data_IF_125023781248
#
_entry.id   IF_125023781248
#
_cell.length_a   1.000
_cell.length_b   1.000
_cell.length_c   1.000
_cell.angle_alpha   90.00
_cell.angle_beta   90.00
_cell.angle_gamma   90.00
#
_symmetry.space_group_name_H-M   'P 1'
#
loop_
_entity.id
_entity.type
_entity.pdbx_description
1 polymer ?
#
# COMPACT_ATOMS: atom_id res chain seq x y z
N UNK A 1 6.23 -14.07 5.07
CA UNK A 1 7.28 -15.27 4.46
C UNK A 1 8.73 -14.90 5.10
N UNK A 2 8.77 -15.93 5.36
CA UNK A 2 9.90 -16.61 6.58
C UNK A 2 10.97 -17.32 6.21
N UNK A 3 11.93 -17.13 5.42
CA UNK A 3 12.64 -17.81 4.67
C UNK A 3 13.95 -18.35 5.49
N UNK A 4 13.96 -17.84 7.14
CA UNK A 4 15.07 -18.04 7.73
C UNK A 4 14.57 -18.22 9.54
N UNK A 5 13.84 -18.95 9.42
CA UNK A 5 13.47 -19.40 10.80
C UNK A 5 12.86 -18.68 11.90
N UNK A 6 13.05 -17.20 11.72
CA UNK A 6 13.11 -16.23 12.72
C UNK A 6 11.49 -15.78 12.62
N UNK A 7 10.19 -16.01 13.93
CA UNK A 7 9.27 -14.93 13.68
C UNK A 7 9.57 -13.42 13.60
N UNK A 8 9.43 -13.02 11.95
CA UNK A 8 9.16 -11.81 11.78
C UNK A 8 7.55 -11.43 11.52
N UNK A 9 7.36 -11.36 12.53
CA UNK A 9 5.31 -11.36 12.85
C UNK A 9 4.87 -9.75 12.34
N UNK A 10 5.92 -8.54 12.62
CA UNK A 10 5.77 -7.70 12.78
C UNK A 10 5.37 -6.65 11.04
N UNK A 11 7.06 -7.35 10.52
CA UNK A 11 7.22 -6.57 9.42
C UNK A 11 6.05 -8.08 7.98
N UNK A 12 5.78 -8.86 8.70
CA UNK A 12 4.70 -9.52 7.38
C UNK A 12 3.69 -8.84 7.68
N UNK A 13 3.14 -8.31 8.81
CA UNK A 13 1.80 -7.88 8.83
C UNK A 13 2.14 -6.36 8.48
N UNK A 14 2.98 -5.56 8.35
CA UNK A 14 2.98 -4.48 7.47
C UNK A 14 3.30 -4.78 6.21
N UNK A 15 4.08 -5.58 5.89
CA UNK A 15 4.14 -5.91 4.43
C UNK A 15 2.93 -5.74 3.81
N UNK A 16 1.53 -7.12 4.48
CA UNK A 16 0.28 -7.72 3.96
C UNK A 16 -0.61 -6.18 4.07
N UNK A 17 -0.27 -5.16 4.85
CA UNK A 17 -1.22 -4.55 5.11
C UNK A 17 -0.89 -3.17 4.02
N UNK A 18 0.28 -3.06 3.88
CA UNK A 18 0.42 -2.03 2.93
C UNK A 18 0.16 -2.50 1.30
N UNK A 19 0.10 -4.24 1.03
CA UNK A 19 -0.49 -4.53 -0.27
C UNK A 19 -1.47 -4.45 -0.18
N UNK A 20 -2.75 -4.69 1.20
CA UNK A 20 -3.82 -4.66 0.80
C UNK A 20 -4.58 -2.93 0.76
N UNK A 21 -3.56 -2.20 1.52
CA UNK A 21 -4.36 -0.76 1.49
C UNK A 21 -3.73 -0.49 -0.13
N UNK A 22 -3.14 -0.77 -0.88
CA UNK A 22 -2.24 -0.33 -2.25
C UNK A 22 -3.80 -1.02 -3.23
N UNK A 23 -4.06 -2.29 -3.25
CA UNK A 23 -4.83 -2.77 -3.57
C UNK A 23 -6.23 -2.15 -3.79
N UNK A 24 -6.57 -1.73 -2.53
CA UNK A 24 -7.74 -0.95 -2.31
C UNK A 24 -7.87 0.25 -2.64
N UNK A 25 -6.59 1.02 -2.87
CA UNK A 25 -6.57 2.25 -3.45
C UNK A 25 -6.75 2.42 -4.55
N UNK A 26 -6.24 1.10 -5.64
CA UNK A 26 -6.12 0.70 -7.07
C UNK A 26 -7.53 0.57 -7.58
N UNK A 27 -8.23 -0.38 -7.19
CA UNK A 27 -9.78 -0.32 -7.46
C UNK A 27 -10.51 0.26 -7.37
N UNK A 28 -10.64 1.23 -5.79
CA UNK A 28 -11.34 2.33 -5.77
C UNK A 28 -10.80 3.44 -6.88
N UNK A 29 -9.74 3.77 -7.05
CA UNK A 29 -9.24 4.81 -7.71
C UNK A 29 -9.96 4.83 -9.85
N UNK A 30 -10.45 4.24 -9.75
CA UNK A 30 -11.00 3.59 -11.02
C UNK A 30 -12.63 4.20 -10.75
N UNK A 31 -13.03 4.52 -9.69
CA UNK A 31 -14.51 4.90 -9.43
C UNK A 31 -14.53 6.33 -9.03
N UNK A 32 -14.64 7.47 -9.82
CA UNK A 32 -14.93 8.58 -9.67
C UNK A 32 -15.63 8.61 -8.66
N UNK A 33 -16.61 8.45 -8.08
CA UNK A 33 -17.59 8.49 -6.60
C UNK A 33 -16.83 8.61 -4.94
N UNK A 34 -15.90 7.10 -5.55
CA UNK A 34 -14.79 6.39 -4.29
C UNK A 34 -13.14 7.58 -4.12
N UNK A 35 -13.15 8.08 -5.17
CA UNK A 35 -11.85 8.89 -4.65
C UNK A 35 -11.36 9.51 -3.44
N UNK A 36 -12.52 9.53 -2.16
CA UNK A 36 -11.71 9.81 -1.07
C UNK A 36 -10.97 8.77 -0.78
N UNK A 37 -11.85 7.63 -0.97
CA UNK A 37 -11.01 6.19 -0.49
C UNK A 37 -9.88 5.71 -0.83
N UNK A 38 -10.02 6.02 -2.71
CA UNK A 38 -8.69 5.92 -3.29
C UNK A 38 -7.42 6.72 -2.83
N UNK A 39 -7.75 8.20 -2.26
CA UNK A 39 -6.90 9.28 -2.21
C UNK A 39 -6.07 8.82 -0.33
N UNK A 40 -6.80 8.07 0.31
CA UNK A 40 -6.53 8.07 1.89
C UNK A 40 -6.00 7.20 1.99
N UNK A 41 -6.38 5.66 1.21
CA UNK A 41 -5.78 4.29 1.24
C UNK A 41 -4.63 4.58 0.52
N UNK A 42 -4.33 5.20 -0.88
CA UNK A 42 -3.39 5.29 -1.26
C UNK A 42 -2.09 6.07 -0.89
N UNK A 43 -2.69 7.26 0.22
CA UNK A 43 -1.55 7.74 0.82
C UNK A 43 -0.65 7.00 1.97
N UNK A 44 -1.93 6.24 2.59
CA UNK A 44 -1.54 5.52 3.56
C UNK A 44 -0.90 4.20 3.54
N UNK A 45 -1.23 3.71 2.32
CA UNK A 45 -0.33 2.28 1.68
C UNK A 45 0.92 2.85 1.17
N UNK A 46 0.99 4.02 0.32
CA UNK A 46 2.35 4.85 0.05
C UNK A 46 3.40 4.70 0.64
N UNK A 47 2.64 5.90 2.51
CA UNK A 47 3.81 5.96 3.07
C UNK A 47 3.99 4.75 4.16
N UNK A 48 2.96 3.74 4.08
CA UNK A 48 3.49 2.59 5.03
C UNK A 48 4.34 2.10 4.49
N UNK A 49 4.24 1.90 2.99
CA UNK A 49 5.01 0.77 2.38
C UNK A 49 6.21 1.19 2.57
N UNK A 50 6.34 2.88 2.54
CA UNK A 50 7.93 3.10 2.33
C UNK A 50 8.61 2.87 3.07
N UNK A 51 7.73 2.88 4.96
CA UNK A 51 8.43 2.17 5.87
C UNK A 51 8.54 1.22 6.01
N UNK A 52 7.91 0.26 5.36
CA UNK A 52 8.05 -1.24 5.64
C UNK A 52 9.09 -1.22 4.47
N UNK A 53 9.59 -0.66 3.83
CA UNK A 53 10.62 -1.09 2.72
C UNK A 53 11.68 -1.09 3.43
N UNK A 54 11.75 0.30 4.90
CA UNK A 54 12.87 0.75 5.64
C UNK A 54 13.41 -0.53 6.55
N UNK A 55 11.96 -1.08 7.11
CA UNK A 55 12.17 -1.99 8.32
C UNK A 55 12.59 -3.65 7.71
N UNK A 56 12.18 -3.71 6.66
CA UNK A 56 12.21 -5.27 5.69
C UNK A 56 13.64 -5.80 5.73
N UNK A 57 14.02 -6.52 6.31
CA UNK A 57 15.02 -7.78 6.80
C UNK A 57 15.04 -8.65 5.04
N UNK A 58 14.07 -8.78 4.81
CA UNK A 58 14.30 -9.94 3.46
C UNK A 58 14.12 -9.08 2.12
N UNK A 59 14.59 -10.06 1.31
CA UNK A 59 14.02 -10.04 0.09
C UNK A 59 12.86 -10.23 -0.75
N UNK A 60 12.35 -11.16 -0.49
CA UNK A 60 10.57 -11.58 -0.69
C UNK A 60 9.41 -10.25 0.09
N UNK A 61 10.03 -10.43 1.54
CA UNK A 61 9.03 -9.10 1.70
C UNK A 61 9.22 -8.15 0.94
N UNK A 62 10.28 -7.61 0.18
CA UNK A 62 10.19 -6.38 0.04
C UNK A 62 9.90 -6.05 -1.46
N UNK A 63 9.65 -7.00 -2.19
CA UNK A 63 9.15 -7.06 -3.58
C UNK A 63 7.15 -7.15 -2.92
N UNK A 64 7.25 -7.84 -1.98
CA UNK A 64 5.53 -7.86 -1.93
C UNK A 64 5.06 -6.30 -1.68
N UNK A 65 5.75 -5.87 -0.73
CA UNK A 65 5.88 -4.50 -0.11
C UNK A 65 5.98 -3.36 -1.19
N UNK A 66 7.18 -3.25 -2.59
CA UNK A 66 6.68 -2.75 -3.54
C UNK A 66 5.97 -2.76 -4.48
N UNK A 67 5.17 -3.76 -4.69
CA UNK A 67 3.89 -4.02 -5.17
C UNK A 67 2.96 -3.11 -4.75
N UNK A 68 2.86 -3.45 -3.62
CA UNK A 68 1.72 -2.90 -2.64
C UNK A 68 1.81 -0.82 -2.59
N UNK A 69 3.27 -0.96 -3.06
CA UNK A 69 3.67 0.43 -2.83
C UNK A 69 2.88 1.40 -4.42
N UNK A 70 3.54 0.60 -5.28
CA UNK A 70 3.14 0.92 -6.68
C UNK A 70 1.69 1.20 -6.96
N UNK A 71 0.78 -0.11 -6.08
CA UNK A 71 -0.32 0.19 -6.22
C UNK A 71 -1.13 0.97 -5.76
N UNK A 72 -0.94 1.80 -4.36
CA UNK A 72 -1.39 2.67 -3.61
C UNK A 72 -0.66 4.03 -4.20
N UNK A 73 0.19 4.30 -4.97
CA UNK A 73 0.72 5.45 -5.89
C UNK A 73 -0.57 5.92 -6.79
N UNK A 74 -0.96 4.56 -7.54
CA UNK A 74 -1.27 4.59 -8.77
C UNK A 74 -2.81 5.10 -8.55
N UNK A 75 -3.40 4.74 -7.10
CA UNK A 75 -4.39 4.55 -6.73
C UNK A 75 -4.78 6.20 -5.74
N UNK A 76 -3.32 6.72 -5.12
CA UNK A 76 -4.02 7.92 -4.49
C UNK A 76 -3.83 9.12 -6.03
N UNK A 77 -2.94 8.39 -7.02
CA UNK A 77 -2.70 9.48 -8.30
C UNK A 77 -4.21 9.97 -8.86
N UNK A 78 -4.90 8.45 -8.69
CA UNK A 78 -6.26 8.29 -9.22
C UNK A 78 -7.24 8.72 -8.26
N UNK A 79 -7.30 9.01 -7.14
CA UNK A 79 -8.09 9.44 -6.19
C UNK A 79 -7.46 11.52 -6.69
N UNK A 80 -6.96 11.96 -6.53
CA UNK A 80 -6.39 12.96 -6.81
C UNK A 80 -7.17 13.43 -7.94
N UNK A 81 -6.71 12.81 -8.45
CA UNK A 81 -7.42 13.39 -10.48
C UNK A 81 -9.08 12.99 -10.04
N UNK A 82 -9.85 12.56 -9.76
CA UNK A 82 -11.05 12.59 -9.33
C UNK A 82 -11.77 13.25 -8.76
N UNK A 83 -10.81 14.15 -7.61
CA UNK A 83 -12.01 14.74 -6.53
C UNK A 83 -10.97 15.13 -5.08
N UNK A 84 -10.03 14.23 -5.08
CA UNK A 84 -8.59 13.96 -3.95
C UNK A 84 -9.32 13.67 -2.67
N UNK A 85 -9.27 14.53 -1.51
CA UNK A 85 -9.02 13.83 0.11
C UNK A 85 -10.51 13.90 0.38
N UNK A 86 -11.13 14.97 -0.29
CA UNK A 86 -12.81 15.66 0.16
C UNK A 86 -13.88 15.39 -0.82
N UNK A 87 -14.86 14.93 0.18
CA UNK A 87 -15.92 14.95 -1.17
C UNK A 87 -17.02 15.94 -1.73
#
# INVERSE_FOLDING_TARGET
MNTDGESHTVENVLAIGTLVCGVIAFITGFIVSAHVIASWFGALGFGGGLYAQYVSATTPQRSVIIAGVVASFVGVALGIAHGGFIP
#
